data_IF_589971463387
#
_entry.id   IF_589971463387
#
_cell.length_a   1.000
_cell.length_b   1.000
_cell.length_c   1.000
_cell.angle_alpha   90.00
_cell.angle_beta   90.00
_cell.angle_gamma   90.00
#
_symmetry.space_group_name_H-M   'P 1'
#
loop_
_entity.id
_entity.type
_entity.pdbx_description
1 polymer ?
#
# COMPACT_ATOMS: atom_id res chain seq x y z
N UNK A 1 2.05 11.49 46.54
CA UNK A 1 1.90 10.37 46.39
C UNK A 1 2.81 9.64 45.72
N UNK A 2 3.17 8.71 46.58
CA UNK A 2 4.69 7.81 45.66
C UNK A 2 3.36 6.94 44.82
N UNK A 3 4.42 6.69 43.73
CA UNK A 3 3.91 4.98 43.11
C UNK A 3 4.36 4.35 43.86
N UNK A 4 4.47 3.72 45.12
CA UNK A 4 4.40 2.54 45.89
C UNK A 4 3.09 2.54 46.57
N UNK A 5 2.72 3.66 46.96
CA UNK A 5 1.83 3.96 47.75
C UNK A 5 0.28 3.65 47.28
N UNK A 6 0.22 3.89 46.00
CA UNK A 6 -0.75 3.35 44.87
C UNK A 6 -1.35 1.49 44.74
N UNK A 7 -0.18 1.01 45.09
CA UNK A 7 0.01 -0.47 45.03
C UNK A 7 -0.25 -1.29 46.61
N UNK A 8 -0.55 -0.40 47.03
CA UNK A 8 -0.77 -1.11 48.95
C UNK A 8 -2.10 -0.52 48.66
N UNK A 9 -2.71 -0.15 48.65
CA UNK A 9 -4.41 0.25 49.12
C UNK A 9 -5.60 -0.77 48.04
N UNK A 10 -4.92 -1.41 47.43
CA UNK A 10 -6.04 -2.72 46.54
C UNK A 10 -6.09 -4.22 47.08
N UNK A 11 -5.19 -4.22 48.41
CA UNK A 11 -5.36 -5.40 49.17
C UNK A 11 -6.16 -5.42 50.33
N UNK A 12 -6.76 -4.81 50.43
CA UNK A 12 -7.43 -5.47 52.01
C UNK A 12 -9.20 -4.94 51.47
N UNK A 13 -9.62 -5.94 51.29
CA UNK A 13 -11.08 -6.13 50.43
C UNK A 13 -12.18 -7.28 50.43
N UNK A 14 -11.60 -8.51 51.24
CA UNK A 14 -12.60 -9.95 51.12
C UNK A 14 -12.96 -10.11 52.18
N UNK A 15 -14.37 -10.24 52.58
CA UNK A 15 -14.94 -10.75 53.38
C UNK A 15 -16.38 -10.67 52.87
N UNK A 16 -16.66 -12.01 52.42
CA UNK A 16 -17.63 -12.72 52.50
C UNK A 16 -19.34 -12.53 52.46
N UNK A 17 -19.49 -12.64 50.98
CA UNK A 17 -21.40 -13.15 50.83
C UNK A 17 -21.28 -14.14 50.48
N UNK A 18 -22.38 -15.13 50.60
CA UNK A 18 -22.86 -16.49 50.48
C UNK A 18 -23.07 -16.77 49.18
N UNK A 19 -22.69 -17.89 49.02
CA UNK A 19 -22.90 -18.74 47.69
C UNK A 19 -24.79 -18.82 47.61
N UNK A 20 -24.87 -18.06 46.48
CA UNK A 20 -26.46 -18.79 45.95
C UNK A 20 -25.91 -19.78 44.88
N UNK A 21 -26.28 -21.12 44.46
CA UNK A 21 -25.96 -22.16 43.61
C UNK A 21 -26.77 -21.29 42.02
N UNK A 22 -26.45 -21.14 41.22
CA UNK A 22 -26.63 -20.81 39.89
C UNK A 22 -25.95 -21.76 38.95
N UNK A 23 -27.00 -22.31 38.09
CA UNK A 23 -25.86 -23.43 36.93
C UNK A 23 -24.86 -22.69 36.06
N UNK A 24 -23.72 -23.29 36.47
CA UNK A 24 -22.71 -23.10 35.26
C UNK A 24 -22.99 -23.29 34.04
N UNK A 25 -23.00 -22.29 33.34
CA UNK A 25 -23.00 -22.08 32.15
C UNK A 25 -21.55 -22.45 31.29
N UNK A 26 -21.87 -23.78 30.99
CA UNK A 26 -21.11 -24.33 30.06
C UNK A 26 -19.94 -23.27 29.19
N UNK A 27 -19.06 -22.89 29.70
CA UNK A 27 -17.59 -22.31 28.91
C UNK A 27 -17.76 -22.96 27.64
N UNK A 28 -18.32 -22.39 26.16
CA UNK A 28 -17.98 -22.93 25.30
C UNK A 28 -16.50 -22.71 25.07
N UNK A 29 -15.54 -23.97 25.25
CA UNK A 29 -14.57 -23.38 24.67
C UNK A 29 -14.19 -22.96 22.97
N UNK A 30 -14.28 -21.85 22.84
CA UNK A 30 -13.27 -21.26 21.76
C UNK A 30 -12.61 -21.79 21.30
N UNK A 31 -12.68 -23.16 20.69
CA UNK A 31 -11.83 -23.89 19.44
C UNK A 31 -11.27 -22.68 18.66
N UNK A 32 -10.08 -22.33 18.89
CA UNK A 32 -9.55 -21.23 17.47
C UNK A 32 -10.09 -21.92 16.40
N UNK A 33 -11.45 -21.31 15.71
CA UNK A 33 -10.90 -21.36 14.13
C UNK A 33 -9.89 -21.66 13.75
N UNK A 34 -9.29 -22.89 12.90
CA UNK A 34 -8.64 -23.15 12.32
C UNK A 34 -8.38 -22.60 10.95
N UNK A 35 -7.35 -21.85 11.38
CA UNK A 35 -7.50 -20.07 9.83
C UNK A 35 -7.13 -21.32 8.29
N UNK A 36 -8.47 -20.96 7.94
CA UNK A 36 -8.29 -20.97 6.33
C UNK A 36 -7.22 -20.71 5.93
N UNK A 37 -6.77 -21.72 5.75
CA UNK A 37 -5.23 -21.83 4.43
C UNK A 37 -5.97 -20.73 2.89
N UNK A 38 -5.73 -19.42 3.44
CA UNK A 38 -6.15 -18.92 2.17
C UNK A 38 -5.02 -19.18 1.03
N UNK A 39 -5.61 -19.87 0.12
CA UNK A 39 -4.42 -20.35 -1.02
C UNK A 39 -4.47 -19.11 -1.92
N UNK A 40 -3.69 -17.98 -1.23
CA UNK A 40 -3.58 -16.61 -1.55
C UNK A 40 -2.03 -17.33 -2.64
N UNK A 41 -2.15 -16.48 -4.08
CA UNK A 41 -1.22 -16.12 -5.06
C UNK A 41 -0.85 -15.25 -4.96
N UNK A 42 0.61 -15.20 -4.92
CA UNK A 42 1.75 -14.13 -5.02
C UNK A 42 1.51 -13.50 -6.71
N UNK A 43 0.72 -12.00 -7.01
CA UNK A 43 0.74 -11.63 -8.33
C UNK A 43 1.64 -10.47 -8.34
N UNK A 44 2.92 -10.66 -9.12
CA UNK A 44 3.77 -10.02 -9.23
C UNK A 44 3.55 -8.83 -10.39
N UNK A 45 3.78 -7.06 -10.14
CA UNK A 45 3.31 -6.47 -10.77
C UNK A 45 4.68 -5.67 -11.34
N UNK A 46 5.03 -5.33 -12.56
CA UNK A 46 6.21 -3.99 -12.99
C UNK A 46 5.71 -2.68 -13.40
N UNK A 47 6.35 -2.05 -12.56
CA UNK A 47 6.44 -0.62 -12.96
C UNK A 47 7.23 -0.53 -14.60
N UNK A 48 6.35 0.54 -15.36
CA UNK A 48 6.91 -0.02 -16.82
C UNK A 48 8.12 0.13 -16.96
N UNK A 49 8.92 0.64 -16.55
CA UNK A 49 10.54 0.91 -16.39
C UNK A 49 11.54 -0.41 -16.33
N UNK A 50 10.80 -1.07 -15.48
CA UNK A 50 11.79 -2.82 -15.05
C UNK A 50 11.67 -4.09 -16.02
N UNK A 51 11.10 -3.51 -17.14
CA UNK A 51 10.98 -4.86 -18.33
C UNK A 51 11.80 -4.29 -18.95
N UNK A 52 13.22 -4.69 -19.61
CA UNK A 52 14.12 -4.24 -20.24
C UNK A 52 13.88 -4.32 -21.89
N UNK A 53 12.64 -3.48 -21.98
CA UNK A 53 12.43 -3.64 -23.60
C UNK A 53 11.72 -2.01 -24.06
N UNK A 54 11.57 -1.92 -25.08
CA UNK A 54 11.50 -0.37 -25.76
C UNK A 54 10.12 -0.32 -25.63
N UNK A 55 8.87 -1.45 -26.85
CA UNK A 55 7.94 -0.97 -26.51
C UNK A 55 6.97 -1.78 -25.37
N UNK A 56 5.56 -1.06 -25.25
CA UNK A 56 4.63 -2.05 -25.22
C UNK A 56 4.82 -3.93 -25.41
N UNK A 57 4.11 -4.20 -26.31
CA UNK A 57 3.92 -5.47 -26.21
C UNK A 57 4.97 -6.36 -25.93
N UNK A 58 6.63 -5.50 -26.42
CA UNK A 58 7.94 -6.35 -25.92
C UNK A 58 7.67 -6.82 -24.43
N UNK A 59 7.73 -5.32 -23.68
CA UNK A 59 7.37 -5.61 -22.31
C UNK A 59 6.29 -6.39 -21.58
N UNK A 60 5.47 -6.69 -22.35
CA UNK A 60 3.92 -7.23 -21.86
C UNK A 60 4.85 -8.72 -22.19
N UNK A 61 5.42 -9.05 -23.38
CA UNK A 61 6.07 -10.42 -23.84
C UNK A 61 6.81 -11.12 -22.86
N UNK A 62 7.99 -10.21 -22.60
CA UNK A 62 8.92 -10.41 -21.47
C UNK A 62 7.96 -10.57 -19.91
N UNK A 63 7.06 -9.64 -19.77
CA UNK A 63 6.51 -10.09 -18.20
C UNK A 63 6.10 -11.17 -18.20
N UNK A 64 4.85 -11.90 -19.33
CA UNK A 64 4.21 -12.67 -19.70
C UNK A 64 5.26 -14.16 -19.51
N UNK A 65 6.41 -14.23 -20.10
CA UNK A 65 7.50 -15.01 -19.55
C UNK A 65 7.85 -15.36 -18.44
N UNK A 66 7.74 -14.26 -17.56
CA UNK A 66 8.49 -14.22 -16.15
C UNK A 66 7.34 -14.63 -15.22
N UNK A 67 5.47 -15.20 -16.05
CA UNK A 67 4.59 -14.91 -15.50
C UNK A 67 4.13 -13.44 -14.58
N UNK A 68 4.75 -12.61 -15.12
CA UNK A 68 4.54 -11.38 -14.12
C UNK A 68 2.73 -11.16 -14.64
N UNK A 69 1.96 -10.62 -14.05
CA UNK A 69 0.39 -10.46 -14.14
C UNK A 69 -0.33 -8.96 -13.65
N UNK A 70 1.18 -7.75 -13.05
CA UNK A 70 0.68 -6.85 -12.77
C UNK A 70 1.35 -5.78 -14.30
N UNK A 71 0.84 -4.28 -14.54
CA UNK A 71 1.48 -3.33 -14.96
C UNK A 71 0.93 -2.26 -14.25
N UNK A 72 1.98 -1.27 -14.24
CA UNK A 72 1.94 -0.12 -13.62
C UNK A 72 2.62 1.13 -14.37
N UNK A 73 1.77 1.69 -15.23
CA UNK A 73 2.51 3.05 -15.77
C UNK A 73 2.11 4.25 -14.69
N UNK A 74 3.57 4.75 -15.09
CA UNK A 74 3.17 6.17 -14.52
C UNK A 74 1.70 7.35 -14.83
N UNK A 75 1.33 8.12 -13.70
CA UNK A 75 0.38 8.96 -14.10
C UNK A 75 0.32 10.03 -15.37
N UNK A 76 1.88 10.55 -15.29
CA UNK A 76 1.73 12.20 -15.96
C UNK A 76 1.73 11.63 -17.80
N UNK A 77 0.97 11.99 -18.17
CA UNK A 77 0.64 12.08 -19.52
C UNK A 77 -0.57 11.02 -19.81
N UNK A 78 -1.17 10.39 -18.76
CA UNK A 78 -1.62 9.01 -18.83
C UNK A 78 -2.91 8.78 -19.83
N UNK A 79 -3.66 9.61 -19.51
CA UNK A 79 -4.96 10.32 -20.67
C UNK A 79 -4.63 9.97 -22.09
N UNK A 80 -3.77 10.86 -22.60
CA UNK A 80 -3.38 10.48 -23.72
C UNK A 80 -2.68 8.98 -24.19
N UNK A 81 -2.50 8.54 -23.09
CA UNK A 81 -1.92 7.10 -23.41
C UNK A 81 -3.03 5.70 -23.13
N UNK A 82 -4.17 5.92 -22.66
CA UNK A 82 -5.04 5.03 -22.62
C UNK A 82 -5.50 3.94 -23.85
N UNK A 83 -5.66 4.88 -24.97
CA UNK A 83 -5.60 4.02 -26.19
C UNK A 83 -4.67 2.32 -26.23
N UNK A 84 -2.92 3.20 -26.45
CA UNK A 84 -1.93 2.45 -26.85
C UNK A 84 -1.92 1.53 -25.71
N UNK A 85 -2.51 1.60 -24.33
CA UNK A 85 -1.90 0.80 -23.30
C UNK A 85 -3.02 -0.49 -23.38
N UNK A 86 -4.51 -0.20 -23.84
CA UNK A 86 -5.51 -0.73 -23.85
C UNK A 86 -5.13 -1.71 -25.07
N UNK A 87 -4.85 -1.32 -26.25
CA UNK A 87 -4.58 -2.28 -27.67
C UNK A 87 -3.00 -2.93 -27.00
N UNK A 88 -2.10 -2.56 -26.39
CA UNK A 88 -1.27 -3.43 -25.94
C UNK A 88 -1.69 -4.96 -24.88
N UNK A 89 -2.67 -4.50 -23.88
CA UNK A 89 -2.78 -5.35 -22.96
C UNK A 89 -4.31 -6.42 -23.86
N UNK A 90 -4.89 -6.23 -25.07
CA UNK A 90 -5.48 -6.68 -25.98
C UNK A 90 -4.97 -8.53 -25.58
N UNK A 91 -6.23 -9.32 -25.05
CA UNK A 91 -5.72 -10.53 -25.46
C UNK A 91 -4.42 -10.82 -24.43
N UNK A 92 -4.13 -10.17 -23.38
CA UNK A 92 -3.34 -10.55 -22.20
C UNK A 92 -3.81 -10.95 -21.44
N UNK A 93 -3.06 -11.33 -20.05
CA UNK A 93 -3.54 -12.19 -18.74
C UNK A 93 -2.65 -10.89 -17.59
N UNK A 94 -1.89 -10.05 -18.06
CA UNK A 94 -1.92 -8.64 -17.72
C UNK A 94 -3.07 -7.58 -17.37
N UNK A 95 -2.82 -7.06 -16.03
CA UNK A 95 -4.03 -6.00 -15.52
C UNK A 95 -3.21 -4.65 -15.22
N UNK A 96 -3.95 -4.07 -15.51
CA UNK A 96 -3.38 -2.59 -14.93
C UNK A 96 -3.16 -2.70 -13.43
N UNK A 97 -2.20 -2.26 -12.36
CA UNK A 97 -2.29 -2.86 -11.22
C UNK A 97 -2.48 -1.49 -10.46
N UNK A 98 -1.91 -0.65 -10.52
CA UNK A 98 -1.92 0.75 -9.87
C UNK A 98 -1.56 1.59 -11.37
N UNK A 99 -1.84 2.94 -10.64
CA UNK A 99 -1.23 3.94 -11.69
C UNK A 99 -0.20 4.65 -10.44
N UNK A 100 1.22 4.83 -10.94
CA UNK A 100 1.96 5.41 -9.75
C UNK A 100 2.27 6.60 -10.52
N UNK A 101 1.86 7.70 -9.21
CA UNK A 101 1.77 9.17 -8.79
C UNK A 101 1.31 9.89 -10.54
N UNK A 102 2.24 10.88 -10.38
CA UNK A 102 2.20 11.81 -12.12
C UNK A 102 1.67 13.13 -12.04
N UNK A 103 0.68 13.49 -10.85
CA UNK A 103 -0.22 14.84 -10.91
C UNK A 103 0.94 16.00 -10.39
N UNK A 104 0.76 16.82 -10.89
CA UNK A 104 1.41 18.46 -10.59
C UNK A 104 1.05 18.60 -9.18
N UNK A 105 1.34 20.04 -8.80
CA UNK A 105 1.47 20.03 -7.48
C UNK A 105 1.26 19.06 -6.10
N UNK A 106 0.30 19.56 -4.86
CA UNK A 106 0.26 18.55 -4.04
C UNK A 106 -0.77 19.28 -3.48
N UNK A 107 -1.90 17.83 -2.22
CA UNK A 107 -3.10 18.35 -1.84
C UNK A 107 -3.01 18.89 -0.70
N UNK A 108 -1.52 19.30 -0.19
CA UNK A 108 -1.56 20.24 1.15
C UNK A 108 -0.92 21.18 1.11
N UNK A 109 -0.99 21.92 -0.15
CA UNK A 109 -0.50 23.40 -0.43
C UNK A 109 -1.11 23.76 0.53
N UNK A 110 -0.38 25.09 0.93
CA UNK A 110 -1.28 26.17 1.15
C UNK A 110 -1.33 27.70 0.11
N UNK A 111 -0.68 26.99 -1.16
CA UNK A 111 -0.69 27.88 -2.37
C UNK A 111 -1.93 27.55 -2.85
N UNK A 112 -3.17 28.24 -3.27
CA UNK A 112 -4.33 27.71 -4.05
C UNK A 112 -4.21 27.27 -5.54
N UNK A 113 -3.07 28.20 -6.36
CA UNK A 113 -3.00 27.72 -7.61
C UNK A 113 -1.94 26.24 -8.07
N UNK A 114 -1.36 25.77 -6.69
CA UNK A 114 -0.61 24.76 -6.55
C UNK A 114 -1.95 23.19 -6.16
N UNK A 115 -2.68 23.77 -4.97
CA UNK A 115 -3.58 23.02 -5.09
C UNK A 115 -4.51 22.76 -5.67
N UNK A 116 -4.84 23.95 -6.72
CA UNK A 116 -5.62 23.72 -8.00
C UNK A 116 -5.46 22.55 -8.73
N UNK A 117 -3.64 22.97 -9.36
CA UNK A 117 -3.07 22.06 -10.19
C UNK A 117 -3.33 20.25 -9.83
N UNK A 118 -3.31 20.28 -8.36
CA UNK A 118 -2.86 18.93 -8.18
C UNK A 118 -4.23 18.27 -8.05
N UNK A 119 -5.11 19.15 -8.20
CA UNK A 119 -7.35 19.16 -8.02
C UNK A 119 -7.40 18.55 -9.38
N UNK A 120 -6.87 19.27 -10.61
CA UNK A 120 -7.23 19.15 -12.02
C UNK A 120 -6.37 18.02 -12.45
N UNK A 121 -4.45 17.35 -12.16
CA UNK A 121 -4.14 16.67 -12.80
C UNK A 121 -4.78 15.42 -12.23
N UNK A 122 -5.18 15.28 -10.74
CA UNK A 122 -5.07 14.23 -9.99
C UNK A 122 -6.65 13.63 -10.72
N UNK A 123 -7.46 14.40 -10.96
CA UNK A 123 -9.16 14.11 -11.19
C UNK A 123 -8.38 13.45 -12.75
N UNK A 124 -8.09 13.81 -13.71
CA UNK A 124 -7.66 13.46 -15.32
C UNK A 124 -6.79 12.08 -14.77
N UNK A 125 -5.66 12.04 -14.35
CA UNK A 125 -5.16 10.27 -13.79
C UNK A 125 -6.44 9.40 -13.31
N UNK A 126 -7.11 10.15 -12.40
CA UNK A 126 -8.35 8.65 -11.85
C UNK A 126 -9.23 8.24 -13.47
N UNK A 127 -9.65 9.61 -13.84
CA UNK A 127 -10.43 8.97 -15.03
C UNK A 127 -9.55 8.31 -15.76
N UNK A 128 -8.47 8.72 -16.22
CA UNK A 128 -7.85 7.48 -17.13
C UNK A 128 -7.35 6.40 -16.65
N UNK A 129 -7.35 5.76 -15.22
CA UNK A 129 -7.28 4.97 -14.20
C UNK A 129 -8.43 4.40 -14.69
N UNK A 130 -9.77 4.62 -14.28
CA UNK A 130 -10.43 4.02 -14.57
C UNK A 130 -10.98 3.34 -16.05
N UNK A 131 -10.96 3.88 -16.65
CA UNK A 131 -10.85 3.65 -18.39
C UNK A 131 -9.44 2.31 -18.44
N UNK A 132 -9.07 2.08 -17.81
CA UNK A 132 -7.46 1.20 -17.90
C UNK A 132 -8.01 -0.30 -16.80
N UNK A 133 -8.85 0.21 -16.34
CA UNK A 133 -9.05 -0.78 -15.19
C UNK A 133 -8.24 -1.18 -13.82
N UNK A 134 -8.02 -0.13 -13.65
CA UNK A 134 -6.95 0.00 -12.97
C UNK A 134 -7.28 -0.26 -11.28
N UNK A 135 -6.61 -0.77 -10.11
CA UNK A 135 -7.04 -1.00 -9.23
C UNK A 135 -7.20 0.61 -8.10
N UNK A 136 -6.28 1.80 -8.98
CA UNK A 136 -6.20 2.80 -7.96
C UNK A 136 -5.02 3.77 -8.26
N UNK A 137 -5.05 4.82 -8.11
CA UNK A 137 -3.96 5.92 -8.14
C UNK A 137 -2.80 6.20 -6.70
N UNK A 138 -1.60 6.11 -6.78
CA UNK A 138 -0.92 5.97 -5.69
C UNK A 138 -0.56 7.92 -5.97
N UNK A 139 -0.86 8.31 -4.46
CA UNK A 139 -0.04 9.55 -4.09
C UNK A 139 0.15 10.05 -2.73
N UNK A 140 0.86 10.42 -2.92
CA UNK A 140 1.28 10.90 -1.26
C UNK A 140 1.16 12.53 -1.05
N UNK A 141 0.90 13.34 0.53
CA UNK A 141 0.25 13.94 0.73
C UNK A 141 1.15 15.36 0.59
N UNK A 142 2.27 15.09 0.97
CA UNK A 142 3.15 16.26 0.63
C UNK A 142 5.32 15.43 1.01
N UNK A 143 5.53 15.82 -0.51
CA UNK A 143 7.11 15.65 0.35
C UNK A 143 7.67 16.69 0.81
N UNK A 144 8.97 15.93 1.37
CA UNK A 144 10.12 16.97 1.88
C UNK A 144 10.28 17.83 1.15
N UNK A 145 10.36 19.46 1.42
CA UNK A 145 11.10 20.26 0.46
C UNK A 145 9.72 20.98 -0.39
N UNK A 146 8.82 20.45 -0.40
CA UNK A 146 7.25 21.18 -1.07
C UNK A 146 6.83 22.00 0.15
N UNK A 147 6.75 23.40 -0.57
CA UNK A 147 6.63 24.44 0.05
C UNK A 147 5.85 25.69 -0.58
N UNK A 148 4.83 26.64 0.23
CA UNK A 148 4.33 26.25 1.86
C UNK A 148 3.48 25.49 1.28
N UNK A 149 3.21 24.72 2.63
CA UNK A 149 2.91 23.10 3.09
C UNK A 149 2.16 23.69 4.60
N UNK A 150 0.70 23.11 4.54
CA UNK A 150 0.06 22.69 5.32
C UNK A 150 0.95 22.54 7.07
N UNK A 151 0.89 22.75 8.24
CA UNK A 151 1.46 22.17 8.83
C UNK A 151 0.65 21.01 9.73
N UNK A 152 1.95 20.44 10.75
CA UNK A 152 1.13 18.71 10.97
C UNK A 152 0.56 19.39 12.50
N UNK A 153 -0.50 19.56 11.85
CA UNK A 153 -1.92 19.67 13.05
C UNK A 153 -3.33 19.10 12.95
N UNK A 154 -4.12 18.82 14.02
CA UNK A 154 -5.27 18.26 13.96
C UNK A 154 -6.25 18.81 12.37
N UNK A 155 -5.73 19.85 12.60
CA UNK A 155 -6.64 20.76 11.32
C UNK A 155 -6.52 20.24 9.80
N UNK A 156 -5.27 20.16 9.58
CA UNK A 156 -4.44 19.60 9.04
C UNK A 156 -4.95 18.29 8.39
N UNK A 157 -5.31 17.53 9.22
CA UNK A 157 -5.33 15.91 9.27
C UNK A 157 -7.06 16.12 8.91
N UNK A 158 -7.92 17.12 9.65
CA UNK A 158 -9.67 16.88 9.20
C UNK A 158 -9.48 17.21 7.97
N UNK A 159 -8.71 18.51 7.72
CA UNK A 159 -8.93 18.89 5.76
C UNK A 159 -8.33 17.82 4.76
N UNK A 160 -7.27 17.02 5.33
CA UNK A 160 -7.26 16.05 4.30
C UNK A 160 -7.91 14.63 4.09
N UNK A 161 -8.87 14.39 5.38
CA UNK A 161 -9.73 13.40 5.10
C UNK A 161 -10.87 13.78 4.74
N UNK A 162 -11.27 14.91 4.79
CA UNK A 162 -12.50 15.59 3.76
C UNK A 162 -11.79 15.96 2.51
N UNK A 163 -11.01 16.46 1.79
CA UNK A 163 -10.29 16.51 0.38
C UNK A 163 -10.06 14.75 0.06
N UNK A 164 -9.76 13.50 0.67
CA UNK A 164 -9.41 12.48 0.56
C UNK A 164 -11.15 11.73 0.29
N UNK A 165 -12.00 12.38 0.83
CA UNK A 165 -13.12 11.67 0.75
C UNK A 165 -13.60 12.37 -0.56
N UNK A 166 -13.77 13.61 -1.02
CA UNK A 166 -14.11 13.95 -2.23
C UNK A 166 -13.29 13.05 -3.45
N UNK A 167 -11.96 13.13 -3.37
CA UNK A 167 -11.19 11.82 -4.17
C UNK A 167 -11.69 10.99 -4.65
N UNK A 168 -11.71 9.82 -3.28
CA UNK A 168 -12.73 9.03 -3.07
C UNK A 168 -14.04 8.61 -3.52
N UNK A 169 -14.75 9.88 -3.23
CA UNK A 169 -15.99 9.45 -3.93
C UNK A 169 -16.30 9.92 -5.20
N UNK A 170 -15.02 10.45 -6.26
CA UNK A 170 -14.83 10.79 -7.34
C UNK A 170 -14.36 9.53 -7.97
N UNK A 171 -13.31 9.08 -7.46
CA UNK A 171 -12.28 7.49 -7.94
C UNK A 171 -13.22 6.50 -8.47
N UNK A 172 -14.15 6.43 -7.00
CA UNK A 172 -15.74 5.31 -7.23
C UNK A 172 -16.35 5.67 -8.13
N UNK A 173 -16.55 6.60 -8.71
CA UNK A 173 -17.48 7.35 -10.43
C UNK A 173 -17.23 6.63 -11.31
N UNK A 174 -15.91 6.36 -11.37
CA UNK A 174 -14.70 5.98 -12.73
C UNK A 174 -14.30 4.56 -12.28
N UNK A 175 -15.00 3.79 -11.02
CA UNK A 175 -14.40 2.35 -10.82
C UNK A 175 -13.34 2.44 -10.44
N UNK A 176 -12.17 2.89 -9.89
CA UNK A 176 -11.09 3.00 -9.32
C UNK A 176 -10.94 3.66 -7.80
N UNK A 177 -10.09 3.40 -7.33
CA UNK A 177 -9.39 4.03 -6.23
C UNK A 177 -8.61 5.18 -6.20
N UNK A 178 -8.26 6.19 -4.82
CA UNK A 178 -7.28 6.73 -4.85
C UNK A 178 -6.15 5.79 -3.51
N UNK A 179 -5.14 5.26 -3.92
CA UNK A 179 -4.29 4.83 -2.76
C UNK A 179 -3.20 5.70 -2.10
N UNK A 180 -3.01 6.17 -1.13
CA UNK A 180 -2.39 6.78 0.42
C UNK A 180 -1.12 6.00 0.21
N UNK A 181 0.19 6.65 -0.40
CA UNK A 181 1.37 5.84 0.41
C UNK A 181 2.42 6.51 0.76
N UNK A 182 2.34 5.97 2.31
CA UNK A 182 3.36 6.28 3.44
C UNK A 182 4.61 6.47 3.60
N UNK A 183 5.59 7.29 3.10
CA UNK A 183 7.19 7.22 2.85
C UNK A 183 7.82 7.41 3.69
N UNK A 184 9.17 7.15 3.84
CA UNK A 184 10.19 7.54 5.13
C UNK A 184 10.12 8.60 5.01
N UNK A 185 10.89 9.14 6.48
CA UNK A 185 10.92 9.97 6.82
C UNK A 185 12.18 11.29 5.87
N UNK A 186 12.68 10.70 5.24
CA UNK A 186 13.57 11.32 4.55
C UNK A 186 13.03 11.83 3.36
N UNK A 187 11.54 11.47 2.88
CA UNK A 187 11.51 11.40 1.63
C UNK A 187 9.41 12.42 2.31
N UNK A 188 8.99 11.89 3.05
CA UNK A 188 7.56 12.66 3.48
C UNK A 188 7.95 13.29 4.61
N UNK A 189 6.97 14.35 4.09
CA UNK A 189 6.63 15.84 4.96
C UNK A 189 5.30 14.96 5.85
N UNK A 190 4.63 14.55 5.48
CA UNK A 190 3.08 14.50 5.88
C UNK A 190 3.21 13.04 6.64
N UNK A 191 3.24 12.11 5.81
CA UNK A 191 2.34 10.91 5.63
C UNK A 191 3.51 9.77 5.88
N UNK A 192 3.87 8.49 6.86
CA UNK A 192 4.98 8.16 7.43
C UNK A 192 4.95 6.57 7.22
N UNK A 193 3.67 6.28 7.85
CA UNK A 193 3.58 5.03 8.19
C UNK A 193 1.89 4.47 7.71
N UNK A 194 2.14 3.16 7.39
CA UNK A 194 0.96 2.40 7.00
C UNK A 194 -0.38 2.64 8.01
N UNK A 195 -0.01 2.03 9.37
CA UNK A 195 -1.43 2.70 10.32
C UNK A 195 -1.79 4.13 10.20
N UNK A 196 -1.04 5.07 9.65
CA UNK A 196 -1.53 6.71 9.85
C UNK A 196 -2.15 6.39 8.34
N UNK A 197 -1.75 6.45 7.13
CA UNK A 197 -2.66 5.96 6.22
C UNK A 197 -4.01 5.71 6.51
N UNK A 198 -4.00 4.13 7.08
CA UNK A 198 -5.14 2.94 7.43
C UNK A 198 -5.95 4.11 8.38
N UNK A 199 -5.69 4.70 9.41
CA UNK A 199 -6.42 5.64 9.75
C UNK A 199 -7.22 6.61 9.04
N UNK A 200 -5.98 7.53 7.97
CA UNK A 200 -6.97 8.50 7.19
C UNK A 200 -7.62 7.58 5.84
N UNK A 201 -7.57 6.10 5.30
CA UNK A 201 -8.63 6.06 4.71
C UNK A 201 -10.25 5.62 5.52
N UNK A 202 -10.19 5.12 7.06
CA UNK A 202 -10.84 5.26 7.91
C UNK A 202 -11.53 6.47 8.16
N UNK A 203 -10.89 7.43 8.21
CA UNK A 203 -11.49 8.65 8.99
C UNK A 203 -11.80 9.59 7.30
N UNK A 204 -11.70 8.89 6.39
CA UNK A 204 -12.27 9.61 5.13
C UNK A 204 -13.46 9.48 4.75
N UNK A 205 -14.74 8.06 5.52
CA UNK A 205 -15.82 7.99 5.54
C UNK A 205 -15.75 7.31 3.53
N UNK A 206 -14.87 6.98 3.26
CA UNK A 206 -14.92 6.90 1.61
C UNK A 206 -14.75 5.35 1.41
N UNK A 207 -14.99 4.67 0.59
CA UNK A 207 -14.59 3.68 0.42
C UNK A 207 -13.92 3.28 -1.10
N UNK A 208 -13.92 4.71 -1.27
CA UNK A 208 -12.96 4.89 -2.76
C UNK A 208 -11.17 5.25 -2.09
N UNK A 209 -10.96 5.73 -0.72
CA UNK A 209 -9.72 5.33 -0.39
C UNK A 209 -9.30 4.76 -0.06
N UNK A 210 -7.76 3.97 -0.19
CA UNK A 210 -7.27 3.33 -0.14
C UNK A 210 -5.90 3.58 0.89
N UNK A 211 -5.11 2.43 0.96
CA UNK A 211 -3.32 2.89 1.30
C UNK A 211 -2.83 1.44 0.72
N UNK A 212 -1.29 1.59 0.70
CA UNK A 212 -0.39 1.05 0.37
C UNK A 212 0.34 0.75 1.01
N UNK A 213 1.54 -0.27 1.17
CA UNK A 213 2.77 -0.58 1.91
C UNK A 213 3.69 -0.57 1.17
N UNK A 214 5.49 0.32 0.88
CA UNK A 214 6.37 -0.15 0.16
C UNK A 214 7.38 -0.82 1.00
N UNK A 215 7.80 -2.07 0.80
CA UNK A 215 8.71 -2.38 1.39
C UNK A 215 10.32 -1.39 1.86
N UNK A 216 10.29 -0.51 0.69
CA UNK A 216 11.58 0.15 1.08
C UNK A 216 11.11 1.20 2.18
N UNK A 217 9.90 2.11 2.07
CA UNK A 217 9.86 2.77 3.40
C UNK A 217 9.48 2.15 4.52
N UNK A 218 8.53 1.00 4.61
CA UNK A 218 8.40 0.06 5.85
C UNK A 218 10.09 -0.17 6.40
N UNK A 219 11.32 -0.30 5.98
CA UNK A 219 12.39 -0.31 6.95
C UNK A 219 12.03 0.66 8.09
N UNK A 220 11.74 1.87 8.30
CA UNK A 220 11.46 2.41 9.38
C UNK A 220 10.11 2.47 10.31
N UNK A 221 9.14 1.32 9.87
CA UNK A 221 8.20 0.75 10.94
C UNK A 221 8.77 -0.61 11.44
N UNK A 222 8.20 -0.90 13.13
CA UNK A 222 8.55 -1.58 13.88
C UNK A 222 9.21 -3.00 13.08
N UNK A 223 7.97 -3.55 12.47
CA UNK A 223 8.19 -4.66 11.55
C UNK A 223 7.22 -4.25 9.99
N UNK A 224 7.36 -5.17 9.32
CA UNK A 224 6.23 -4.87 7.85
C UNK A 224 5.23 -5.95 7.95
N UNK A 225 4.91 -6.86 8.93
CA UNK A 225 3.95 -7.57 9.29
C UNK A 225 3.03 -6.95 10.11
N UNK A 226 3.51 -6.22 11.46
CA UNK A 226 2.63 -5.26 11.73
C UNK A 226 2.38 -3.89 11.12
N UNK A 227 3.20 -3.95 9.80
CA UNK A 227 2.48 -2.35 9.45
C UNK A 227 1.50 -2.72 8.06
N UNK A 228 1.74 -3.88 8.01
CA UNK A 228 0.38 -4.29 7.12
C UNK A 228 -0.64 -4.70 7.57
N UNK A 229 -0.53 -5.87 8.26
CA UNK A 229 -1.30 -6.08 9.35
C UNK A 229 -1.87 -4.35 9.69
N UNK A 230 -1.63 -3.27 10.31
CA UNK A 230 -2.39 -2.31 10.69
C UNK A 230 -3.36 -1.80 9.35
N UNK A 231 -3.13 -1.83 8.19
CA UNK A 231 -3.79 -2.11 6.84
C UNK A 231 -4.85 -2.44 6.83
N UNK A 232 -4.62 -4.10 7.44
CA UNK A 232 -6.32 -4.80 7.16
C UNK A 232 -6.27 -4.90 5.67
N UNK A 233 -6.82 -5.56 5.33
CA UNK A 233 -7.63 -6.51 4.08
C UNK A 233 -8.30 -5.62 3.45
N UNK A 234 -9.30 -4.19 3.98
CA UNK A 234 -10.12 -3.44 3.77
C UNK A 234 -9.42 -2.13 3.03
N UNK A 235 -8.27 -1.65 3.72
CA UNK A 235 -7.49 -0.72 3.16
C UNK A 235 -6.51 -0.65 2.09
N UNK A 236 -5.75 -2.32 2.52
CA UNK A 236 -4.57 -2.29 1.81
C UNK A 236 -4.72 -2.74 0.59
N UNK A 237 -4.45 -1.60 -0.74
CA UNK A 237 -4.89 -1.93 -1.95
C UNK A 237 -3.67 -1.92 -2.81
N UNK A 238 -2.60 -2.15 -2.38
CA UNK A 238 -1.23 -2.39 -3.18
C UNK A 238 -0.09 -2.03 -2.52
N UNK A 239 1.03 -3.18 -2.60
CA UNK A 239 2.47 -2.74 -2.50
C UNK A 239 3.38 -2.87 -3.42
N UNK A 240 4.36 -2.22 -2.91
CA UNK A 240 5.43 -1.65 -3.70
C UNK A 240 6.50 -2.30 -3.13
N UNK A 241 7.75 -2.87 -4.03
CA UNK A 241 9.25 -3.85 -3.32
C UNK A 241 10.49 -3.56 -3.85
N UNK A 242 11.01 -2.97 -3.22
CA UNK A 242 12.42 -3.10 -3.74
C UNK A 242 13.46 -3.52 -2.56
N UNK A 243 14.56 -3.63 -3.44
CA UNK A 243 15.63 -3.74 -2.43
C UNK A 243 15.73 -3.14 -1.18
N UNK A 244 15.74 -3.71 0.14
CA UNK A 244 16.03 -2.65 1.24
C UNK A 244 16.81 -1.27 1.76
N UNK A 245 18.22 -2.14 0.92
CA UNK A 245 19.39 -1.04 1.40
C UNK A 245 19.61 0.06 0.24
N UNK A 246 19.38 -0.27 -0.60
CA UNK A 246 19.37 0.93 -1.69
C UNK A 246 18.71 1.02 -2.83
N UNK A 247 17.04 0.64 -2.67
CA UNK A 247 16.33 0.61 -3.65
C UNK A 247 16.32 0.56 -4.98
N UNK A 248 17.05 -0.55 -5.21
CA UNK A 248 17.38 -1.32 -6.61
C UNK A 248 16.46 -2.38 -6.53
N UNK A 249 16.83 -3.46 -7.37
CA UNK A 249 16.24 -4.68 -7.92
C UNK A 249 16.07 -5.72 -6.42
N UNK A 250 14.88 -6.07 -6.39
CA UNK A 250 15.12 -7.19 -4.88
C UNK A 250 16.13 -8.09 -5.22
N UNK A 251 16.71 -8.27 -4.37
CA UNK A 251 18.17 -9.64 -4.15
C UNK A 251 19.47 -8.97 -4.64
N UNK A 252 19.77 -7.49 -5.09
CA UNK A 252 20.85 -6.75 -4.91
C UNK A 252 21.57 -6.27 -3.77
N UNK A 253 20.41 -6.45 -2.75
CA UNK A 253 21.69 -5.98 -1.14
C UNK A 253 21.75 -7.19 -0.57
N UNK A 254 21.82 -8.74 -1.37
CA UNK A 254 21.84 -10.03 -0.46
C UNK A 254 20.81 -10.26 0.51
N UNK A 255 21.21 -10.79 1.83
CA UNK A 255 20.34 -10.99 2.54
C UNK A 255 19.41 -10.14 3.28
N UNK A 256 19.47 -9.08 3.37
CA UNK A 256 18.95 -7.83 3.88
C UNK A 256 17.63 -7.97 2.98
N UNK A 257 17.51 -8.55 2.04
CA UNK A 257 16.24 -8.37 1.07
C UNK A 257 15.45 -9.64 1.46
N UNK A 258 15.25 -9.54 2.43
CA UNK A 258 13.87 -10.49 3.34
C UNK A 258 12.61 -10.06 3.50
N UNK A 259 11.66 -10.38 3.09
CA UNK A 259 10.45 -10.01 2.68
C UNK A 259 9.23 -10.98 3.51
N UNK A 260 10.08 -11.73 3.75
CA UNK A 260 8.75 -13.00 4.65
C UNK A 260 8.34 -12.90 5.64
N UNK A 261 8.40 -11.65 6.41
CA UNK A 261 7.40 -11.33 7.39
C UNK A 261 6.50 -10.38 6.83
N UNK A 262 6.75 -9.59 5.94
CA UNK A 262 5.59 -9.17 5.55
C UNK A 262 4.90 -10.05 4.38
N UNK A 263 4.99 -10.64 3.64
CA UNK A 263 4.71 -12.07 2.85
C UNK A 263 3.26 -12.57 4.11
N UNK A 264 4.08 -13.03 5.09
CA UNK A 264 3.26 -13.90 5.79
C UNK A 264 1.79 -12.79 6.46
N UNK A 265 1.85 -11.24 6.36
CA UNK A 265 0.84 -10.72 6.81
C UNK A 265 -0.26 -10.52 5.47
N UNK A 266 0.56 -10.61 4.32
CA UNK A 266 -0.50 -10.56 3.21
C UNK A 266 -1.11 -12.15 2.82
N UNK A 267 -0.22 -12.89 3.31
CA UNK A 267 -1.41 -14.46 2.97
C UNK A 267 -2.13 -14.28 4.21
N UNK A 268 -1.88 -13.46 5.06
CA UNK A 268 -2.93 -14.14 6.98
C UNK A 268 -3.94 -12.82 6.22
N UNK A 269 -3.98 -11.69 5.86
CA UNK A 269 -5.12 -11.04 5.48
C UNK A 269 -5.87 -11.50 4.25
N UNK A 270 -5.24 -12.66 3.33
CA UNK A 270 -5.73 -13.12 2.13
C UNK A 270 -5.63 -11.84 0.98
N UNK A 271 -4.65 -11.56 1.02
CA UNK A 271 -3.78 -10.71 -0.19
C UNK A 271 -4.31 -10.77 -1.45
N UNK A 272 -5.22 -10.42 -2.40
CA UNK A 272 -5.33 -11.03 -3.89
C UNK A 272 -5.18 -9.90 -4.76
N UNK A 273 -3.82 -8.76 -4.26
CA UNK A 273 -3.44 -7.93 -5.50
C UNK A 273 -1.98 -7.84 -5.21
N UNK A 274 -1.89 -7.03 -5.84
CA UNK A 274 -0.21 -7.11 -6.58
C UNK A 274 0.53 -6.34 -6.06
N UNK A 275 2.02 -7.13 -5.89
CA UNK A 275 3.20 -6.89 -5.27
C UNK A 275 3.84 -6.00 -6.49
N UNK A 276 4.19 -4.97 -6.77
CA UNK A 276 4.58 -4.23 -7.94
C UNK A 276 6.39 -3.95 -7.57
N UNK A 277 7.20 -4.45 -8.69
CA UNK A 277 8.57 -3.47 -8.00
C UNK A 277 8.28 -1.96 -8.94
N UNK A 278 8.74 -1.53 -7.73
CA UNK A 278 9.04 0.36 -7.66
C UNK A 278 10.75 0.47 -7.21
N UNK A 279 11.41 -0.26 -8.51
CA UNK A 279 12.98 0.05 -7.91
C UNK A 279 13.93 0.45 -9.33
N UNK A 280 15.17 0.75 -9.23
CA UNK A 280 16.16 1.19 -9.87
C UNK A 280 16.50 -0.68 -10.46
N UNK A 281 18.00 -0.23 -10.98
CA UNK A 281 18.76 -1.83 -10.95
C UNK A 281 20.17 -1.18 -11.36
N UNK A 282 21.18 -1.21 -10.81
CA UNK A 282 22.57 -1.51 -10.78
C UNK A 282 23.61 -2.48 -12.16
N UNK A 283 22.64 -3.24 -12.17
CA UNK A 283 23.44 -4.16 -12.99
C UNK A 283 22.62 -4.31 -14.53
N UNK A 284 22.79 -6.06 -14.89
CA UNK A 284 22.14 -6.35 -15.93
C UNK A 284 20.58 -6.71 -16.14
N UNK A 285 19.46 -5.98 -16.44
CA UNK A 285 17.88 -6.27 -15.76
C UNK A 285 17.55 -7.83 -16.82
N UNK A 286 18.59 -8.19 -17.75
CA UNK A 286 18.12 -9.28 -18.29
C UNK A 286 18.26 -10.79 -17.77
N UNK A 287 19.08 -10.12 -16.48
CA UNK A 287 19.63 -11.55 -15.10
C UNK A 287 19.43 -10.81 -13.99
N UNK A 288 19.36 -9.32 -13.73
CA UNK A 288 18.44 -8.94 -12.39
C UNK A 288 16.79 -9.11 -12.01
N UNK A 289 16.29 -9.17 -12.93
CA UNK A 289 14.72 -9.06 -12.80
C UNK A 289 13.99 -10.71 -12.97
N UNK A 290 14.86 -11.74 -13.47
CA UNK A 290 14.26 -12.94 -13.44
C UNK A 290 14.73 -13.41 -12.16
N UNK A 291 16.02 -13.30 -12.02
CA UNK A 291 16.55 -13.91 -10.16
C UNK A 291 15.31 -12.70 -8.98
N UNK A 292 15.04 -11.76 -9.04
CA UNK A 292 14.39 -11.07 -8.11
C UNK A 292 12.77 -11.50 -8.53
N UNK A 293 12.26 -11.93 -9.33
CA UNK A 293 11.21 -12.84 -9.97
C UNK A 293 11.33 -14.10 -8.82
N UNK A 294 11.91 -14.48 -9.53
CA UNK A 294 12.12 -15.73 -8.32
C UNK A 294 12.66 -15.98 -6.96
N UNK A 295 13.54 -14.83 -6.31
CA UNK A 295 13.36 -14.23 -5.02
C UNK A 295 12.14 -14.05 -3.98
N UNK A 296 11.08 -13.22 -4.95
CA UNK A 296 9.71 -12.71 -3.91
C UNK A 296 9.52 -13.92 -4.34
N UNK A 297 9.22 -15.01 -5.13
CA UNK A 297 8.48 -16.49 -5.28
C UNK A 297 8.76 -17.58 -4.19
N UNK A 298 10.24 -17.41 -4.12
CA UNK A 298 10.89 -18.42 -3.35
C UNK A 298 10.44 -17.86 -2.06
N UNK A 299 10.26 -16.55 -1.39
CA UNK A 299 10.16 -16.25 0.21
C UNK A 299 8.89 -16.32 0.29
N UNK A 300 7.92 -16.11 -0.76
CA UNK A 300 6.59 -16.24 -0.70
C UNK A 300 5.89 -18.07 -0.64
N UNK A 301 6.88 -18.76 -0.81
CA UNK A 301 6.70 -19.90 -0.10
C UNK A 301 6.94 -20.41 1.53
N UNK A 302 7.88 -19.39 1.31
CA UNK A 302 8.33 -19.83 2.91
C UNK A 302 7.77 -18.87 4.05
N UNK A 303 6.68 -17.90 3.67
CA UNK A 303 6.05 -17.25 4.83
C UNK A 303 4.51 -18.01 4.82
#
# INVERSE_FOLDING_TARGET
>A
MDRRDFLKSTMVGAAGVAIASSPIAALTSCTPKKEACCNTQLKISFQEGTAPRQSLNEKFDYMESLGVVGFEPGGRGLAGRVNEIQQALNGRNIKVSAICAGFGGFILAEDPAVKAEFDSTMREIIAAAGELGSTGVIMVPAFNGQTPCKPHTRETREYLCEQMHELGEFALKHNTTVILEPLNRREAHYLRQVADAAAICRDSKSAGVKCMGDFWHMSEETSDYAALLAAGPEYLQHVHIASRGNRKMPGENGEVDNYVDGFRALKQMGYDKYVSFECGCNGDKEILVPAAVELLRSQWELA
#
